data_IF_574693373057
#
_entry.id   IF_574693373057
#
_cell.length_a   1.000
_cell.length_b   1.000
_cell.length_c   1.000
_cell.angle_alpha   90.00
_cell.angle_beta   90.00
_cell.angle_gamma   90.00
#
_symmetry.space_group_name_H-M   'P 1'
#
loop_
_entity.id
_entity.type
_entity.pdbx_description
1 polymer ?
#
# COMPACT_ATOMS: atom_id res chain seq x y z
N UNK A 1 -15.86 -16.69 15.57
CA UNK A 1 -15.00 -17.79 15.68
C UNK A 1 -13.49 -17.14 16.27
N UNK A 2 -12.75 -18.39 16.65
CA UNK A 2 -11.18 -18.09 17.23
C UNK A 2 -10.38 -17.64 15.83
N UNK A 3 -9.82 -15.85 16.42
CA UNK A 3 -8.63 -16.03 15.08
C UNK A 3 -7.75 -15.95 14.95
N UNK A 4 -7.07 -17.18 14.45
CA UNK A 4 -5.45 -17.68 14.98
C UNK A 4 -4.35 -16.93 14.01
N UNK A 5 -3.36 -16.63 14.55
CA UNK A 5 -2.11 -15.99 14.46
C UNK A 5 -0.91 -16.86 14.77
N UNK A 6 -0.05 -17.49 13.80
CA UNK A 6 0.99 -18.29 13.61
C UNK A 6 2.13 -17.72 12.97
N UNK A 7 3.63 -17.85 14.05
CA UNK A 7 4.76 -16.83 13.82
C UNK A 7 6.13 -17.95 13.30
N UNK A 8 7.05 -18.15 12.48
CA UNK A 8 7.85 -18.70 12.46
C UNK A 8 8.47 -17.32 12.52
N UNK A 9 9.38 -17.54 13.52
CA UNK A 9 11.31 -16.41 13.53
C UNK A 9 12.35 -16.97 12.65
N UNK A 10 12.92 -15.68 12.33
CA UNK A 10 13.86 -16.32 11.81
C UNK A 10 15.67 -14.88 12.27
N UNK A 11 16.15 -15.27 12.50
CA UNK A 11 17.57 -14.59 12.61
C UNK A 11 17.67 -13.89 11.18
N UNK A 12 18.26 -12.56 11.40
CA UNK A 12 18.74 -11.58 10.14
C UNK A 12 19.76 -11.12 10.54
N UNK A 13 20.85 -11.22 9.81
CA UNK A 13 22.01 -10.28 10.24
C UNK A 13 22.49 -9.27 9.32
N UNK A 14 22.46 -7.58 9.96
CA UNK A 14 23.08 -6.72 9.25
C UNK A 14 24.18 -6.72 8.45
N UNK A 15 24.70 -5.99 7.70
CA UNK A 15 26.03 -5.53 7.06
C UNK A 15 27.18 -5.13 8.35
N UNK A 16 25.98 -4.33 9.45
CA UNK A 16 26.74 -3.80 10.68
C UNK A 16 27.03 -5.05 11.67
N UNK A 17 26.77 -6.37 11.55
CA UNK A 17 27.19 -7.31 12.26
C UNK A 17 26.03 -7.54 13.56
N UNK A 18 24.82 -6.43 13.07
CA UNK A 18 23.78 -6.65 14.33
C UNK A 18 22.31 -7.77 13.86
N UNK A 19 22.04 -8.17 14.62
CA UNK A 19 21.51 -9.83 14.49
C UNK A 19 19.62 -8.92 15.03
N UNK A 20 18.72 -9.01 14.28
CA UNK A 20 17.31 -9.22 14.77
C UNK A 20 16.49 -9.99 14.02
N UNK A 21 15.16 -10.64 15.11
CA UNK A 21 14.34 -11.29 14.58
C UNK A 21 13.65 -11.19 13.95
N UNK A 22 13.39 -11.56 12.45
CA UNK A 22 12.23 -11.29 11.95
C UNK A 22 11.46 -12.79 11.80
N UNK A 23 10.40 -11.88 11.55
CA UNK A 23 8.93 -13.11 11.33
C UNK A 23 8.36 -13.00 10.43
N UNK A 24 8.04 -14.87 9.58
CA UNK A 24 7.00 -14.44 8.68
C UNK A 24 5.66 -14.93 9.83
N UNK A 25 4.43 -14.45 9.00
CA UNK A 25 3.15 -14.07 9.68
C UNK A 25 1.80 -15.10 8.77
N UNK A 26 0.93 -15.57 9.61
CA UNK A 26 0.01 -16.21 8.93
C UNK A 26 -1.31 -16.10 9.74
N UNK A 27 -2.39 -16.01 9.31
CA UNK A 27 -3.76 -15.35 9.38
C UNK A 27 -4.54 -16.19 9.33
N UNK A 28 -5.66 -17.16 10.39
CA UNK A 28 -6.61 -17.94 9.60
C UNK A 28 -7.29 -17.88 10.68
N UNK A 29 -9.05 -18.75 10.54
CA UNK A 29 -9.76 -18.96 11.19
C UNK A 29 -10.33 -20.46 11.62
N UNK A 30 -10.79 -21.18 12.47
CA UNK A 30 -11.26 -22.47 12.52
C UNK A 30 -11.87 -23.25 11.51
N UNK A 31 -12.25 -22.11 10.81
CA UNK A 31 -13.39 -22.66 9.04
C UNK A 31 -12.48 -22.13 8.25
N UNK A 32 -11.14 -21.60 8.04
CA UNK A 32 -10.44 -21.35 6.85
C UNK A 32 -10.51 -19.71 6.26
N UNK A 33 -11.61 -19.48 6.61
CA UNK A 33 -11.74 -17.93 5.82
C UNK A 33 -11.86 -16.73 7.05
N UNK A 34 -11.31 -15.71 7.50
CA UNK A 34 -11.61 -15.17 8.23
C UNK A 34 -11.91 -13.60 7.37
N UNK A 35 -13.51 -13.37 8.27
CA UNK A 35 -14.10 -12.40 7.58
C UNK A 35 -14.01 -11.08 8.51
N UNK A 36 -13.51 -9.83 7.66
CA UNK A 36 -13.51 -8.81 8.25
C UNK A 36 -15.36 -7.78 8.30
N UNK A 37 -15.21 -6.69 9.28
CA UNK A 37 -16.43 -5.57 8.97
C UNK A 37 -16.08 -5.35 7.98
N UNK A 38 -16.44 -3.76 7.85
CA UNK A 38 -16.05 -2.84 6.63
C UNK A 38 -15.51 -1.97 6.78
N UNK A 39 -14.47 -1.70 8.31
CA UNK A 39 -13.57 -0.69 8.09
C UNK A 39 -12.31 -2.04 8.71
N UNK A 40 -11.51 -1.81 7.74
CA UNK A 40 -9.72 -2.84 8.01
C UNK A 40 -8.80 -1.48 8.13
N UNK A 41 -9.43 -0.15 8.98
CA UNK A 41 -7.95 0.88 8.79
C UNK A 41 -7.11 -0.13 9.89
N UNK A 42 -5.71 0.64 9.43
CA UNK A 42 -4.96 0.15 10.47
C UNK A 42 -4.17 -1.19 10.82
N UNK A 43 -5.41 -2.06 10.57
CA UNK A 43 -4.94 -3.61 10.74
C UNK A 43 -3.99 -4.16 10.61
N UNK A 44 -2.96 -4.12 9.58
CA UNK A 44 -2.06 -4.31 9.69
C UNK A 44 -0.80 -3.92 9.67
N UNK A 45 -0.50 -2.33 10.34
CA UNK A 45 0.10 -1.18 10.63
C UNK A 45 1.32 -1.93 11.46
N UNK A 46 2.55 -1.15 11.71
CA UNK A 46 3.69 -0.96 12.34
C UNK A 46 4.13 -2.22 12.38
N UNK A 47 4.38 -2.97 11.10
CA UNK A 47 4.72 -4.68 11.34
C UNK A 47 6.08 -4.43 10.66
N UNK A 48 7.10 -3.90 11.64
CA UNK A 48 7.96 -3.80 11.76
C UNK A 48 9.36 -4.64 11.46
N UNK A 49 8.74 -6.40 12.13
CA UNK A 49 9.66 -7.22 12.19
C UNK A 49 8.92 -8.20 11.65
N UNK A 50 7.85 -8.18 10.30
CA UNK A 50 7.02 -9.29 9.70
C UNK A 50 7.85 -8.99 8.24
N UNK A 51 8.41 -10.10 7.65
CA UNK A 51 9.15 -10.03 6.63
C UNK A 51 8.02 -10.58 5.40
N UNK A 52 7.14 -11.33 5.70
CA UNK A 52 5.95 -11.79 5.26
C UNK A 52 4.61 -12.17 5.90
N UNK A 53 3.41 -11.71 5.30
CA UNK A 53 2.44 -11.66 5.66
C UNK A 53 1.54 -12.42 5.25
N UNK A 54 0.61 -13.80 5.22
CA UNK A 54 -0.21 -14.58 4.17
C UNK A 54 -1.32 -14.18 4.99
N UNK A 55 -1.89 -13.87 3.68
CA UNK A 55 -3.44 -13.36 3.94
C UNK A 55 -4.66 -13.95 3.17
N UNK A 56 -3.78 -15.20 1.93
CA UNK A 56 -5.15 -16.31 1.53
C UNK A 56 -6.25 -15.97 1.98
N UNK A 57 -6.57 -16.28 3.70
CA UNK A 57 -7.70 -16.11 4.07
C UNK A 57 -8.58 -15.40 4.40
N UNK A 58 -7.89 -13.98 4.11
CA UNK A 58 -8.75 -12.80 4.63
C UNK A 58 -9.44 -12.58 3.61
N UNK A 59 -10.88 -12.72 4.16
CA UNK A 59 -12.03 -12.16 2.81
C UNK A 59 -12.18 -10.97 3.09
N UNK A 60 -11.95 -10.00 2.07
CA UNK A 60 -12.07 -8.57 1.97
C UNK A 60 -13.29 -7.62 1.84
N UNK A 61 -14.37 -8.62 1.00
CA UNK A 61 -15.90 -8.60 -0.06
C UNK A 61 -16.18 -7.39 0.25
N UNK A 62 -16.57 -7.36 1.96
CA UNK A 62 -17.12 -6.11 2.71
C UNK A 62 -16.20 -5.08 2.86
N UNK A 63 -15.23 -4.50 2.90
CA UNK A 63 -14.14 -3.19 3.19
C UNK A 63 -14.86 -2.73 2.45
N UNK A 64 -14.68 -1.30 3.13
CA UNK A 64 -14.99 0.06 2.28
C UNK A 64 -13.88 1.28 2.56
N UNK A 65 -13.10 0.56 3.78
CA UNK A 65 -12.19 1.75 4.40
C UNK A 65 -10.87 0.58 4.53
N UNK A 66 -10.14 1.02 3.73
CA UNK A 66 -8.49 0.28 3.96
C UNK A 66 -7.47 1.33 4.14
N UNK A 67 -8.45 2.43 4.89
CA UNK A 67 -6.66 3.28 5.16
C UNK A 67 -5.36 2.81 6.36
N UNK A 68 -4.70 2.73 5.89
CA UNK A 68 -3.13 2.92 6.54
C UNK A 68 -3.29 1.61 6.96
N UNK A 69 -3.89 0.41 5.89
CA UNK A 69 -4.21 -1.02 6.58
C UNK A 69 -2.48 -1.59 6.37
N UNK A 70 -1.39 -1.43 5.96
CA UNK A 70 0.00 -1.71 5.78
C UNK A 70 0.66 -0.81 6.96
N UNK A 71 0.22 0.44 6.96
CA UNK A 71 0.88 1.82 7.20
C UNK A 71 1.77 2.27 8.30
N UNK A 72 3.13 2.19 7.86
CA UNK A 72 5.19 1.77 8.72
C UNK A 72 5.12 0.47 9.29
N UNK A 73 4.37 -0.57 8.16
CA UNK A 73 5.13 -1.93 7.99
C UNK A 73 6.28 -2.13 7.61
N UNK A 74 6.98 -1.27 7.69
CA UNK A 74 8.82 -1.05 7.44
C UNK A 74 9.12 -2.54 7.26
N UNK A 75 8.85 -3.85 7.91
CA UNK A 75 9.59 -5.30 7.87
C UNK A 75 9.07 -5.91 6.24
N UNK A 76 8.01 -5.26 6.25
CA UNK A 76 7.27 -6.68 4.99
C UNK A 76 8.13 -5.88 3.98
N UNK A 77 8.62 -7.30 3.06
CA UNK A 77 9.57 -7.51 2.03
C UNK A 77 8.67 -7.66 0.74
N UNK A 78 7.30 -8.50 1.02
CA UNK A 78 6.65 -8.90 0.08
C UNK A 78 5.24 -9.00 0.79
N UNK A 79 4.00 -9.34 -0.10
CA UNK A 79 2.44 -9.63 0.32
C UNK A 79 2.27 -9.48 -1.05
N UNK A 80 1.24 -10.84 -1.08
CA UNK A 80 0.16 -11.14 -1.61
C UNK A 80 -1.06 -10.62 -1.29
N UNK A 81 -1.60 -10.02 -2.38
CA UNK A 81 -2.89 -9.55 -2.53
C UNK A 81 -3.86 -9.60 -3.44
N UNK A 82 -3.41 -11.13 -3.93
CA UNK A 82 -4.28 -11.57 -5.15
C UNK A 82 -5.60 -11.86 -4.93
N UNK A 83 -6.01 -12.09 -3.31
CA UNK A 83 -6.92 -12.55 -3.20
C UNK A 83 -8.02 -11.08 -2.84
N UNK A 84 -7.50 -10.14 -2.81
CA UNK A 84 -8.30 -8.91 -2.36
C UNK A 84 -9.50 -8.49 -3.03
N UNK A 85 -10.52 -8.49 -2.75
CA UNK A 85 -11.53 -8.10 -3.35
C UNK A 85 -11.95 -6.15 -3.16
N UNK A 86 -11.33 -5.29 -3.83
CA UNK A 86 -11.49 -4.15 -3.88
C UNK A 86 -12.49 -3.45 -3.86
N UNK A 87 -13.43 -3.97 -4.41
CA UNK A 87 -14.87 -3.50 -5.44
C UNK A 87 -15.58 -2.08 -4.39
N UNK A 88 -15.99 -2.30 -3.53
CA UNK A 88 -16.64 -1.83 -2.48
C UNK A 88 -15.53 -0.65 -1.53
N UNK A 89 -13.90 -0.51 -1.84
CA UNK A 89 -13.30 0.46 -1.04
C UNK A 89 -13.36 1.87 -1.64
N UNK A 90 -13.73 2.59 -0.99
CA UNK A 90 -13.94 3.97 -1.06
C UNK A 90 -12.75 5.07 -0.23
N UNK A 91 -11.92 4.42 0.96
CA UNK A 91 -10.54 5.31 0.82
C UNK A 91 -9.60 3.94 1.24
N UNK A 92 -8.33 4.32 0.24
CA UNK A 92 -7.18 3.99 0.05
C UNK A 92 -5.94 4.70 1.17
N UNK A 93 -6.47 5.96 1.73
CA UNK A 93 -4.83 6.52 2.44
C UNK A 93 -4.58 6.14 3.26
N UNK A 94 -2.80 6.27 2.60
CA UNK A 94 -1.94 5.83 3.33
C UNK A 94 -1.79 4.27 3.48
N UNK A 95 -2.17 3.67 2.63
CA UNK A 95 -2.45 2.05 2.66
C UNK A 95 -1.18 1.46 3.03
N UNK A 96 -0.01 1.31 2.18
CA UNK A 96 1.53 0.92 2.01
C UNK A 96 2.04 2.36 2.70
N UNK A 97 1.73 3.40 3.17
CA UNK A 97 3.07 4.38 3.56
C UNK A 97 3.85 3.82 4.52
N UNK A 98 4.72 4.09 4.57
CA UNK A 98 6.25 3.85 5.13
C UNK A 98 6.44 2.20 4.55
N UNK A 99 5.89 1.29 3.91
CA UNK A 99 6.39 -0.13 3.71
C UNK A 99 7.92 -0.10 3.07
N UNK A 100 8.70 0.55 3.56
CA UNK A 100 10.34 0.70 3.04
C UNK A 100 10.74 -0.41 2.61
N UNK A 101 10.26 -1.85 3.06
CA UNK A 101 11.28 -2.60 2.81
C UNK A 101 10.41 -3.73 1.61
N UNK A 102 8.88 -3.17 1.34
CA UNK A 102 8.53 -3.92 -0.49
C UNK A 102 9.72 -2.86 -1.46
N UNK A 103 9.75 -4.29 -2.17
CA UNK A 103 10.45 -4.48 -3.31
C UNK A 103 9.65 -4.36 -4.69
N UNK A 104 8.33 -4.82 -4.65
CA UNK A 104 7.58 -4.63 -5.80
C UNK A 104 6.40 -5.35 -5.17
N UNK A 105 5.18 -4.90 -5.76
CA UNK A 105 3.82 -4.54 -5.14
C UNK A 105 3.18 -5.12 -6.49
N UNK A 106 2.32 -5.78 -6.42
CA UNK A 106 1.19 -6.76 -7.50
C UNK A 106 -0.47 -6.00 -6.92
N UNK A 107 -0.75 -5.36 -8.12
CA UNK A 107 -2.57 -4.45 -7.62
C UNK A 107 -3.30 -4.66 -8.77
N UNK A 108 -2.84 -5.60 -9.87
CA UNK A 108 -3.63 -5.93 -11.05
C UNK A 108 -5.05 -5.95 -10.76
N UNK A 109 -5.89 -7.00 -9.65
CA UNK A 109 -6.73 -7.17 -8.84
C UNK A 109 -7.50 -6.12 -8.30
N UNK A 110 -6.80 -4.80 -8.43
CA UNK A 110 -7.45 -3.96 -7.69
C UNK A 110 -8.34 -3.04 -8.09
N UNK A 111 -9.89 -3.24 -8.16
CA UNK A 111 -10.98 -2.10 -8.49
C UNK A 111 -10.83 -1.06 -7.66
N UNK A 112 -10.56 0.32 -8.13
CA UNK A 112 -10.46 1.39 -7.48
C UNK A 112 -11.57 2.57 -7.75
N UNK A 113 -12.27 1.99 -8.55
CA UNK A 113 -13.72 2.85 -9.53
C UNK A 113 -14.36 3.67 -8.30
N UNK A 114 -14.57 3.17 -7.12
CA UNK A 114 -15.08 3.43 -5.80
C UNK A 114 -14.46 4.25 -4.77
N UNK A 115 -12.97 4.82 -5.13
CA UNK A 115 -11.86 4.96 -4.23
C UNK A 115 -11.80 6.82 -4.47
N UNK A 116 -12.40 7.19 -3.45
CA UNK A 116 -12.20 8.74 -3.26
C UNK A 116 -10.69 9.60 -2.71
N UNK A 117 -10.13 8.77 -2.35
CA UNK A 117 -8.86 9.23 -1.13
C UNK A 117 -7.47 7.87 -1.53
N UNK A 118 -6.69 8.91 -2.57
CA UNK A 118 -5.40 8.07 -2.41
C UNK A 118 -3.99 8.85 -1.75
N UNK A 119 -4.63 9.64 -0.89
CA UNK A 119 -2.95 10.66 -0.52
C UNK A 119 -2.50 9.43 0.26
N UNK A 120 -0.99 9.91 -0.44
CA UNK A 120 -0.25 9.13 0.63
C UNK A 120 -0.06 7.96 0.62
N UNK A 121 -0.83 6.93 -0.38
CA UNK A 121 -1.06 5.15 -0.72
C UNK A 121 0.26 4.49 -0.46
N UNK A 122 1.44 5.12 -1.52
CA UNK A 122 2.60 4.61 -1.78
C UNK A 122 3.63 5.75 -1.16
N UNK A 123 3.35 6.81 -0.18
CA UNK A 123 4.02 7.39 0.58
C UNK A 123 5.77 6.43 1.15
N UNK A 124 6.85 6.67 0.75
CA UNK A 124 7.98 6.35 1.75
C UNK A 124 7.75 4.82 1.23
N UNK A 125 7.27 4.22 0.40
CA UNK A 125 8.16 2.61 0.18
C UNK A 125 8.96 2.74 -0.75
N UNK A 126 10.13 2.98 -0.05
CA UNK A 126 11.37 3.61 -0.37
C UNK A 126 12.26 2.75 -1.51
N UNK A 127 11.72 1.17 -1.12
CA UNK A 127 12.66 -0.05 -2.18
C UNK A 127 11.90 -0.20 -3.53
N UNK A 128 10.54 0.12 -3.44
CA UNK A 128 9.91 -0.10 -4.65
C UNK A 128 10.21 0.49 -5.86
N UNK A 129 11.14 -0.29 -7.12
CA UNK A 129 11.16 -0.02 -8.16
C UNK A 129 10.24 0.19 -9.26
N UNK A 130 9.55 -0.28 -9.33
CA UNK A 130 8.55 -0.17 -10.70
C UNK A 130 7.07 -0.43 -9.49
N UNK A 131 6.03 0.30 -10.28
CA UNK A 131 4.90 0.36 -9.95
C UNK A 131 3.96 0.58 -11.26
N UNK A 132 3.08 -0.41 -11.61
CA UNK A 132 1.96 -0.25 -12.82
C UNK A 132 0.71 0.12 -12.11
N UNK A 133 0.34 0.66 -12.15
CA UNK A 133 -1.44 1.43 -12.06
C UNK A 133 -1.61 1.62 -13.00
N UNK A 134 -1.65 0.97 -14.22
CA UNK A 134 -2.60 0.96 -15.91
C UNK A 134 -3.82 0.61 -15.25
N UNK A 135 -4.43 -0.54 -14.04
CA UNK A 135 -5.80 -0.51 -14.50
C UNK A 135 -6.52 0.38 -12.88
N UNK A 136 -5.56 1.14 -12.51
CA UNK A 136 -6.11 2.13 -11.40
C UNK A 136 -7.92 3.16 -12.15
N UNK A 137 -8.75 2.77 -12.22
CA UNK A 137 -9.65 4.32 -12.37
C UNK A 137 -9.63 5.03 -11.04
N UNK A 138 -9.50 6.17 -11.41
CA UNK A 138 -8.87 7.52 -10.69
C UNK A 138 -10.24 8.32 -10.08
N UNK A 139 -11.68 8.10 -11.70
CA UNK A 139 -12.24 9.08 -12.20
C UNK A 139 -12.82 9.73 -10.81
N UNK A 140 -13.32 8.84 -9.66
CA UNK A 140 -13.46 9.57 -8.12
C UNK A 140 -12.41 10.09 -7.50
N UNK A 141 -11.45 9.91 -7.52
CA UNK A 141 -10.61 10.58 -6.73
C UNK A 141 -10.54 11.97 -6.51
N UNK A 142 -10.68 12.38 -5.55
CA UNK A 142 -10.94 13.65 -5.16
C UNK A 142 -9.39 14.02 -4.31
N UNK A 143 -8.25 13.26 -3.95
CA UNK A 143 -7.38 13.52 -2.92
C UNK A 143 -5.96 12.90 -3.51
N UNK A 144 -5.14 12.81 -4.20
CA UNK A 144 -3.89 11.98 -4.39
C UNK A 144 -2.45 13.29 -3.53
N UNK A 145 -2.50 14.32 -2.81
CA UNK A 145 -2.18 15.14 -1.73
C UNK A 145 -2.61 16.04 -0.49
N UNK A 146 -1.80 16.26 0.63
CA UNK A 146 -2.41 16.93 1.09
C UNK A 146 -3.02 18.47 1.15
N UNK A 147 -4.31 18.30 1.37
CA UNK A 147 -5.11 19.64 1.38
C UNK A 147 -4.54 20.57 2.19
N UNK A 148 -3.82 20.56 3.37
CA UNK A 148 -3.16 21.40 4.24
C UNK A 148 -1.27 21.61 4.27
N UNK A 149 -1.52 22.97 3.92
CA UNK A 149 0.50 22.89 3.52
C UNK A 149 1.42 22.77 4.21
N UNK A 150 1.70 21.66 5.19
CA UNK A 150 2.57 21.25 5.98
C UNK A 150 3.39 20.46 5.59
N UNK A 151 3.13 20.21 4.05
CA UNK A 151 4.65 19.30 3.54
C UNK A 151 4.76 18.05 3.93
N UNK A 152 3.39 17.15 4.45
CA UNK A 152 3.10 15.84 4.31
C UNK A 152 2.45 15.38 3.74
N UNK A 153 2.40 14.92 2.85
CA UNK A 153 1.32 14.36 1.95
C UNK A 153 1.65 14.42 0.16
N UNK A 154 1.25 12.97 -0.29
CA UNK A 154 1.38 12.57 -1.75
C UNK A 154 1.43 11.38 -1.87
N UNK A 155 1.14 11.02 -2.90
CA UNK A 155 0.60 9.65 -3.34
C UNK A 155 1.67 8.95 -3.62
N UNK A 156 2.94 9.57 -4.09
CA UNK A 156 4.29 8.51 -4.22
C UNK A 156 5.32 9.36 -3.64
N UNK A 157 5.27 9.90 -2.76
CA UNK A 157 5.75 11.12 -1.71
C UNK A 157 7.56 9.91 -1.28
N UNK A 158 8.84 10.32 -1.72
CA UNK A 158 10.11 9.64 -1.44
C UNK A 158 10.03 7.86 -1.46
N UNK A 159 9.06 8.01 -2.72
CA UNK A 159 9.62 6.51 -3.34
C UNK A 159 11.06 6.61 -4.14
N UNK A 160 12.32 6.28 -3.35
CA UNK A 160 13.29 6.95 -3.20
C UNK A 160 14.26 6.20 -4.47
N UNK A 161 13.63 4.88 -4.74
CA UNK A 161 13.93 3.90 -5.88
C UNK A 161 13.06 3.61 -7.19
N UNK A 162 12.42 4.00 -6.80
CA UNK A 162 11.16 4.45 -8.16
C UNK A 162 11.77 4.75 -9.41
N UNK A 163 11.99 3.40 -10.27
CA UNK A 163 12.47 3.93 -11.86
C UNK A 163 11.21 3.88 -12.96
N UNK A 164 10.38 3.32 -12.82
CA UNK A 164 9.22 3.22 -13.05
C UNK A 164 7.95 2.92 -13.29
N UNK A 165 6.69 4.25 -13.16
CA UNK A 165 6.05 4.61 -12.80
C UNK A 165 4.96 4.40 -13.91
N UNK A 166 3.88 3.59 -13.90
CA UNK A 166 2.80 3.76 -15.31
C UNK A 166 1.53 4.29 -14.31
N UNK A 167 1.31 5.35 -14.99
CA UNK A 167 -0.08 5.96 -14.29
C UNK A 167 -0.96 6.17 -15.50
N UNK A 168 -0.72 5.64 -16.75
CA UNK A 168 -1.86 6.30 -18.28
C UNK A 168 -3.25 6.15 -18.25
N UNK A 169 -3.77 5.32 -16.94
CA UNK A 169 -5.36 5.22 -16.84
C UNK A 169 -5.75 6.19 -15.87
N UNK A 170 -4.81 7.25 -15.11
CA UNK A 170 -5.09 8.64 -14.43
C UNK A 170 -5.98 8.86 -15.13
N UNK A 171 -7.07 9.60 -14.12
CA UNK A 171 -8.06 10.68 -14.74
C UNK A 171 -8.30 11.39 -13.26
N UNK A 172 -7.44 12.55 -13.43
CA UNK A 172 -7.34 13.45 -12.33
C UNK A 172 -8.39 15.30 -12.29
N UNK A 173 -9.24 15.03 -13.32
CA UNK A 173 -10.41 15.86 -13.32
C UNK A 173 -11.23 16.48 -12.04
N UNK A 174 -11.32 15.36 -11.02
CA UNK A 174 -12.21 15.52 -9.77
C UNK A 174 -11.34 15.74 -8.69
N UNK A 175 -9.65 15.57 -9.08
CA UNK A 175 -8.61 15.72 -8.12
C UNK A 175 -8.05 17.29 -7.48
N UNK A 176 -8.56 17.53 -6.53
CA UNK A 176 -8.56 18.96 -5.83
C UNK A 176 -6.89 19.42 -5.14
N UNK A 177 -6.23 18.00 -4.74
CA UNK A 177 -4.96 17.99 -4.04
C UNK A 177 -3.94 17.23 -4.88
N UNK A 178 -2.85 17.51 -5.16
CA UNK A 178 -2.22 16.41 -5.69
C UNK A 178 -0.27 17.45 -4.85
N UNK A 179 -0.65 18.01 -3.91
CA UNK A 179 0.77 18.78 -3.43
C UNK A 179 1.91 17.12 -3.58
N UNK A 180 2.60 17.56 -3.54
CA UNK A 180 4.17 16.69 -2.65
C UNK A 180 4.24 15.39 -3.77
N UNK A 181 3.02 15.08 -4.81
CA UNK A 181 2.42 13.56 -5.40
C UNK A 181 3.54 13.03 -5.52
N UNK A 182 4.92 13.45 -6.23
CA UNK A 182 6.42 12.93 -6.77
C UNK A 182 7.37 13.94 -5.97
N UNK A 183 7.22 13.93 -4.85
CA UNK A 183 8.64 14.70 -4.35
C UNK A 183 9.24 13.33 -3.64
N UNK A 184 10.89 13.85 -3.98
CA UNK A 184 11.78 13.03 -3.70
C UNK A 184 11.47 11.51 -3.99
N UNK A 185 11.21 11.47 -5.43
CA UNK A 185 11.09 10.36 -6.24
C UNK A 185 12.58 10.32 -7.03
N UNK A 186 13.61 10.11 -6.38
CA UNK A 186 14.83 10.71 -6.83
C UNK A 186 15.62 9.71 -8.27
N UNK A 187 14.99 8.50 -8.39
CA UNK A 187 15.11 7.81 -8.93
C UNK A 187 14.24 7.55 -10.72
N UNK A 188 13.39 8.58 -10.36
CA UNK A 188 12.17 8.47 -11.50
C UNK A 188 13.31 9.77 -12.68
N UNK A 189 13.41 8.95 -13.29
CA UNK A 189 14.21 9.76 -14.78
C UNK A 189 12.98 10.18 -15.98
N UNK A 190 11.66 9.23 -16.13
CA UNK A 190 11.29 9.87 -17.07
C UNK A 190 9.62 9.83 -16.35
N UNK A 191 8.39 9.99 -16.66
CA UNK A 191 7.03 10.01 -16.62
C UNK A 191 6.04 10.88 -17.39
N UNK A 192 5.05 9.79 -17.35
CA UNK A 192 3.93 10.49 -18.57
C UNK A 192 2.89 10.89 -17.62
N UNK A 193 2.65 12.08 -17.57
CA UNK A 193 1.95 13.03 -17.58
C UNK A 193 0.83 13.68 -18.53
N UNK A 194 0.45 13.31 -20.10
CA UNK A 194 -0.11 13.79 -20.77
C UNK A 194 -1.75 13.36 -20.29
N UNK A 195 -2.04 12.34 -19.75
CA UNK A 195 -3.49 12.48 -19.26
C UNK A 195 -3.70 12.89 -17.82
N UNK A 196 -3.34 14.00 -17.76
CA UNK A 196 -3.29 14.84 -16.51
C UNK A 196 -3.91 16.13 -16.58
N UNK A 197 -4.86 16.39 -15.86
CA UNK A 197 -5.60 17.58 -16.20
C UNK A 197 -5.77 18.56 -15.07
#
# INVERSE_FOLDING_TARGET
>A
GTVMLWYTPKEVTSSDGSTKTMYDMWIGGENGVLQTGTNASGMFAYLTNIEKLDLSKLDTTYITNMSKMFYMSSGLKSIDLSNFNTSNVTNMNGMFWGCSSLASLDLKTFNTSKVTDMNNMFAECSNITELDLSNFDTSNVTTMGNPYSYGYGGMFRNCKSLKKLNVSSFNTSKVKYMSNMFQGCSSLTSLDLSNFD
#
